data_IF_497297029037
#
_entry.id   IF_497297029037
#
_cell.length_a   1.000
_cell.length_b   1.000
_cell.length_c   1.000
_cell.angle_alpha   90.00
_cell.angle_beta   90.00
_cell.angle_gamma   90.00
#
_symmetry.space_group_name_H-M   'P 1'
#
loop_
_entity.id
_entity.type
_entity.pdbx_description
1 polymer ?
#
# COMPACT_ATOMS: atom_id res chain seq x y z
N UNK A 1 -10.35 5.73 -6.06
CA UNK A 1 -11.18 4.95 -6.55
C UNK A 1 -12.04 5.58 -7.26
N UNK A 2 -12.93 7.07 -6.88
CA UNK A 2 -13.42 7.74 -7.76
C UNK A 2 -12.65 8.03 -9.16
N UNK A 3 -11.38 8.43 -8.85
CA UNK A 3 -10.75 8.93 -10.21
C UNK A 3 -10.06 7.35 -10.48
N UNK A 4 -10.06 6.67 -10.26
CA UNK A 4 -9.25 5.47 -11.22
C UNK A 4 -10.68 4.74 -11.97
N UNK A 5 -11.94 4.87 -11.28
CA UNK A 5 -13.06 4.64 -11.73
C UNK A 5 -13.69 5.39 -13.26
N UNK A 6 -13.40 6.53 -12.81
CA UNK A 6 -13.89 7.81 -13.94
C UNK A 6 -12.51 7.50 -14.74
N UNK A 7 -11.38 7.10 -14.85
CA UNK A 7 -10.55 7.05 -16.30
C UNK A 7 -11.03 6.10 -16.52
N UNK A 8 -11.38 4.90 -16.24
CA UNK A 8 -11.79 3.66 -16.66
C UNK A 8 -12.89 4.25 -17.65
N UNK A 9 -13.79 5.08 -17.04
CA UNK A 9 -15.32 5.16 -17.72
C UNK A 9 -14.56 6.29 -18.94
N UNK A 10 -13.88 6.68 -19.03
CA UNK A 10 -13.53 7.54 -19.91
C UNK A 10 -12.40 6.98 -20.94
N UNK A 11 -12.05 6.50 -20.82
CA UNK A 11 -11.36 5.25 -21.80
C UNK A 11 -12.12 4.46 -22.56
N UNK A 12 -13.34 3.89 -21.51
CA UNK A 12 -14.13 2.93 -22.13
C UNK A 12 -15.26 3.68 -23.25
N UNK A 13 -15.15 5.02 -23.56
CA UNK A 13 -16.13 6.10 -24.23
C UNK A 13 -15.24 6.47 -25.24
N UNK A 14 -13.96 5.90 -25.57
CA UNK A 14 -13.21 6.94 -26.30
C UNK A 14 -12.72 8.43 -25.90
N UNK A 15 -12.92 8.55 -24.79
CA UNK A 15 -12.82 10.15 -24.25
C UNK A 15 -11.07 10.02 -23.70
N UNK A 16 -10.58 11.20 -24.39
CA UNK A 16 -9.13 11.51 -23.60
C UNK A 16 -9.19 12.29 -23.02
N UNK A 17 -8.33 11.62 -21.84
CA UNK A 17 -7.80 11.96 -20.32
C UNK A 17 -6.33 12.75 -20.69
N UNK A 18 -6.21 14.09 -20.87
CA UNK A 18 -4.99 14.56 -20.98
C UNK A 18 -4.23 15.25 -19.08
N UNK A 19 -3.19 15.23 -19.19
CA UNK A 19 -2.82 15.88 -17.90
C UNK A 19 -2.02 17.06 -18.18
N UNK A 20 -2.51 18.02 -17.81
CA UNK A 20 -2.25 19.43 -17.81
C UNK A 20 -1.59 20.02 -16.41
N UNK A 21 -0.11 20.07 -16.83
CA UNK A 21 0.85 20.45 -15.75
C UNK A 21 0.60 21.78 -14.90
N UNK A 22 -0.03 22.60 -15.98
CA UNK A 22 0.22 23.91 -15.07
C UNK A 22 -1.57 23.94 -14.33
N UNK A 23 -2.00 22.80 -14.59
CA UNK A 23 -4.00 23.00 -13.89
C UNK A 23 -3.25 22.85 -12.63
N UNK A 24 -3.07 24.02 -11.28
CA UNK A 24 -2.87 23.44 -10.01
C UNK A 24 -4.02 23.13 -9.29
N UNK A 25 -3.92 22.28 -8.41
CA UNK A 25 -5.16 22.36 -7.44
C UNK A 25 -4.72 22.82 -5.66
N UNK A 26 -5.03 23.37 -4.94
CA UNK A 26 -4.44 23.46 -4.00
C UNK A 26 -5.18 22.87 -2.98
N UNK A 27 -5.16 21.53 -2.83
CA UNK A 27 -5.93 20.75 -1.76
C UNK A 27 -5.24 21.57 -0.26
N UNK A 28 -6.22 21.77 0.80
CA UNK A 28 -6.05 21.92 2.37
C UNK A 28 -5.40 20.07 2.71
N UNK A 29 -4.74 20.26 3.62
CA UNK A 29 -3.89 19.07 4.11
C UNK A 29 -4.31 19.41 5.46
N UNK A 30 -4.55 18.36 6.43
CA UNK A 30 -4.75 18.13 7.75
C UNK A 30 -3.38 18.06 7.84
N UNK A 31 -2.82 18.81 9.14
CA UNK A 31 -1.19 18.67 10.01
C UNK A 31 -1.60 17.32 10.58
N UNK A 32 -2.55 16.10 10.97
CA UNK A 32 -2.68 15.10 11.63
C UNK A 32 -2.53 14.14 9.98
N UNK A 33 -2.23 13.94 8.98
CA UNK A 33 -2.05 13.36 7.87
C UNK A 33 -0.45 13.67 7.74
N UNK A 34 -0.05 14.64 8.30
CA UNK A 34 1.54 14.99 7.82
C UNK A 34 2.46 14.11 9.54
N UNK A 35 1.69 12.58 9.43
CA UNK A 35 2.56 12.20 10.75
C UNK A 35 3.17 10.99 10.14
N UNK A 36 4.61 10.37 10.68
CA UNK A 36 5.06 9.02 10.46
C UNK A 36 3.77 7.75 10.94
N UNK A 37 3.32 8.57 12.36
CA UNK A 37 1.95 7.50 12.28
C UNK A 37 0.92 7.30 10.72
N UNK A 38 0.42 7.84 10.12
CA UNK A 38 -0.13 8.13 9.07
C UNK A 38 0.47 7.16 8.39
N UNK A 39 1.75 7.71 7.96
CA UNK A 39 2.08 7.00 6.70
C UNK A 39 2.37 5.63 6.77
N UNK A 40 2.98 5.17 8.56
CA UNK A 40 2.98 4.22 8.71
C UNK A 40 1.18 2.59 8.50
N UNK A 41 0.61 3.84 8.63
CA UNK A 41 -0.66 3.14 8.69
C UNK A 41 -1.42 2.91 6.96
N UNK A 42 -1.17 4.42 6.40
CA UNK A 42 -1.15 4.58 4.96
C UNK A 42 -0.51 3.45 4.15
N UNK A 43 0.76 3.14 4.22
CA UNK A 43 1.97 1.89 4.03
C UNK A 43 1.25 0.84 3.50
N UNK A 44 1.08 0.68 5.08
CA UNK A 44 0.22 -1.39 5.66
C UNK A 44 -1.04 -1.30 4.47
N UNK A 45 -1.83 -0.13 4.89
CA UNK A 45 -3.38 -0.37 3.62
C UNK A 45 -2.98 -0.47 2.53
N UNK A 46 -1.91 0.42 1.85
CA UNK A 46 -1.53 0.63 0.52
C UNK A 46 -0.97 -1.01 -0.18
N UNK A 47 -0.73 -1.57 0.84
CA UNK A 47 -0.46 -3.35 0.78
C UNK A 47 -1.45 -3.96 0.86
N UNK A 48 -2.58 -3.78 1.23
CA UNK A 48 -4.06 -4.56 1.46
C UNK A 48 -4.62 -3.96 -0.24
N UNK A 49 -4.33 -5.57 -1.07
CA UNK A 49 -4.92 -5.56 -2.59
C UNK A 49 -5.77 -6.48 -2.58
N UNK A 50 -6.91 -6.10 -3.52
CA UNK A 50 -7.86 -7.07 -4.15
C UNK A 50 -7.30 -8.20 -4.95
N UNK A 51 -7.31 -9.56 -4.77
CA UNK A 51 -6.55 -9.78 -6.31
C UNK A 51 -7.13 -10.35 -7.02
N UNK A 52 -6.62 -10.10 -8.34
CA UNK A 52 -6.88 -10.44 -9.85
C UNK A 52 -6.04 -11.18 -10.49
N UNK A 53 -5.01 -10.56 -10.71
CA UNK A 53 -3.66 -10.36 -11.83
C UNK A 53 -2.95 -10.97 -10.92
N UNK A 54 -2.41 -11.92 -10.24
CA UNK A 54 -1.05 -12.42 -10.57
C UNK A 54 -0.54 -13.70 -11.35
N UNK A 55 0.86 -13.45 -11.90
CA UNK A 55 0.94 -14.53 -12.76
C UNK A 55 1.23 -15.94 -12.07
N UNK A 56 0.95 -17.10 -12.30
CA UNK A 56 0.50 -18.72 -12.24
C UNK A 56 2.01 -18.90 -11.74
N UNK A 57 2.97 -18.47 -12.62
CA UNK A 57 4.28 -19.00 -12.60
C UNK A 57 4.87 -18.88 -11.30
N UNK A 58 4.31 -18.08 -10.49
CA UNK A 58 5.33 -17.46 -9.34
C UNK A 58 5.00 -18.49 -8.14
N UNK A 59 6.31 -19.21 -7.48
CA UNK A 59 5.86 -19.76 -5.84
C UNK A 59 5.90 -18.79 -5.17
N UNK A 60 4.63 -19.59 -4.72
CA UNK A 60 3.76 -18.74 -3.50
C UNK A 60 4.30 -20.30 -2.35
N UNK A 61 4.36 -19.71 -0.79
CA UNK A 61 4.14 -20.00 0.66
C UNK A 61 3.24 -19.21 1.17
N UNK A 62 2.13 -20.35 1.69
CA UNK A 62 0.90 -19.40 2.53
C UNK A 62 0.10 -18.82 1.92
N UNK A 63 -0.06 -18.85 0.42
CA UNK A 63 -0.54 -18.02 -0.04
C UNK A 63 -0.03 -16.41 -0.36
N UNK A 64 1.20 -16.69 -0.25
CA UNK A 64 2.19 -15.07 -0.68
C UNK A 64 3.03 -15.89 -1.44
N UNK A 65 4.09 -14.84 -2.54
CA UNK A 65 4.70 -15.19 -3.27
C UNK A 65 6.45 -15.06 -2.48
N UNK A 66 6.95 -16.31 -2.66
CA UNK A 66 8.56 -16.75 -2.13
C UNK A 66 9.35 -15.66 -2.35
N UNK A 67 9.20 -14.61 -3.44
CA UNK A 67 10.15 -13.63 -3.66
C UNK A 67 9.40 -12.27 -2.69
N UNK A 68 8.49 -12.35 -1.77
CA UNK A 68 8.25 -11.24 -1.12
C UNK A 68 8.55 -11.74 0.56
N UNK A 69 9.23 -12.71 0.79
CA UNK A 69 9.73 -12.86 1.60
C UNK A 69 10.92 -12.38 1.79
N UNK A 70 11.39 -13.14 0.84
CA UNK A 70 13.11 -13.09 0.82
C UNK A 70 13.03 -11.10 0.86
N UNK A 71 12.48 -10.36 -0.45
CA UNK A 71 12.53 -8.69 -0.08
C UNK A 71 11.90 -8.36 1.21
N UNK A 72 10.92 -8.98 1.88
CA UNK A 72 10.84 -8.38 3.68
C UNK A 72 11.88 -8.81 4.56
N UNK A 73 12.30 -9.76 4.11
CA UNK A 73 13.90 -10.41 5.33
C UNK A 73 14.83 -8.68 4.55
N UNK A 74 15.07 -8.92 3.16
CA UNK A 74 15.92 -8.00 2.92
C UNK A 74 16.21 -6.44 3.70
N UNK A 75 14.65 -5.92 3.24
CA UNK A 75 14.45 -4.76 4.06
C UNK A 75 14.44 -4.56 5.23
N UNK A 76 14.27 -5.66 6.18
CA UNK A 76 14.24 -5.63 8.00
C UNK A 76 15.68 -6.17 8.13
N UNK A 77 16.60 -6.28 7.48
CA UNK A 77 18.07 -6.44 8.29
C UNK A 77 18.65 -5.32 7.34
N UNK A 78 18.02 -4.48 6.70
CA UNK A 78 18.43 -3.45 6.09
C UNK A 78 17.64 -2.09 7.30
N UNK A 79 16.93 -2.34 7.47
CA UNK A 79 16.04 -1.34 8.49
C UNK A 79 16.63 -1.59 9.79
N UNK A 80 17.06 -2.80 10.39
CA UNK A 80 17.73 -3.08 11.26
C UNK A 80 19.52 -2.53 11.35
N UNK A 81 19.85 -2.65 10.68
CA UNK A 81 21.61 -2.36 9.95
C UNK A 81 21.95 -0.73 9.57
N UNK A 82 20.56 -0.17 9.90
CA UNK A 82 20.22 1.02 9.37
C UNK A 82 21.40 2.01 10.21
N UNK A 83 21.14 2.04 11.44
CA UNK A 83 21.67 2.63 12.94
C UNK A 83 23.53 2.26 12.65
N UNK A 84 23.87 0.97 12.43
CA UNK A 84 25.04 0.49 12.47
C UNK A 84 25.89 1.43 10.97
N UNK A 85 25.08 1.19 10.33
CA UNK A 85 25.61 2.01 8.91
C UNK A 85 25.85 3.49 8.53
N UNK A 86 25.05 3.92 9.60
CA UNK A 86 25.12 5.55 9.97
C UNK A 86 23.84 6.45 8.59
N UNK A 87 22.86 5.27 8.15
CA UNK A 87 21.94 5.89 7.18
C UNK A 87 21.48 6.66 7.72
N UNK A 88 20.62 7.90 6.60
CA UNK A 88 20.30 9.06 6.91
C UNK A 88 18.79 9.04 7.62
N UNK A 89 17.77 9.40 8.33
CA UNK A 89 16.55 9.35 9.06
C UNK A 89 15.99 8.95 7.62
N UNK A 90 15.53 9.58 7.06
CA UNK A 90 14.54 9.49 5.75
C UNK A 90 14.49 8.77 5.25
N UNK A 91 15.87 7.45 4.77
CA UNK A 91 15.52 6.30 3.99
C UNK A 91 15.33 5.31 4.98
N UNK A 92 15.81 5.97 6.16
CA UNK A 92 15.47 4.43 7.29
C UNK A 92 14.09 4.43 7.57
N UNK A 93 13.27 5.85 7.50
CA UNK A 93 11.64 6.04 7.48
C UNK A 93 11.12 5.11 6.21
N UNK A 94 11.39 5.04 5.12
CA UNK A 94 11.41 4.59 4.03
C UNK A 94 11.58 3.45 3.77
N UNK A 95 12.41 2.88 4.36
CA UNK A 95 12.64 0.85 4.56
C UNK A 95 11.56 0.94 5.38
N UNK A 96 11.58 1.24 7.00
CA UNK A 96 10.10 1.27 7.38
C UNK A 96 8.65 1.02 6.45
N UNK A 97 8.56 2.31 5.69
CA UNK A 97 7.62 2.00 4.97
C UNK A 97 7.22 1.11 4.27
N UNK A 98 8.62 0.61 3.63
CA UNK A 98 8.02 -0.57 2.53
C UNK A 98 8.17 -1.88 3.19
N UNK A 99 8.44 -2.06 4.79
CA UNK A 99 8.13 -3.02 5.68
C UNK A 99 6.50 -3.27 5.88
N UNK A 100 6.30 -2.08 6.03
CA UNK A 100 4.89 -2.19 6.53
C UNK A 100 3.84 -2.26 5.71
N UNK A 101 4.27 -2.00 4.05
CA UNK A 101 3.38 -2.29 2.85
C UNK A 101 3.52 -3.78 2.46
N UNK A 102 4.94 -4.53 2.86
CA UNK A 102 5.11 -5.63 2.26
C UNK A 102 4.13 -6.74 3.63
N UNK A 103 4.37 -6.43 4.82
CA UNK A 103 3.45 -6.88 6.12
C UNK A 103 1.76 -6.41 5.72
N UNK A 104 1.49 -5.38 4.86
CA UNK A 104 0.12 -5.26 4.74
C UNK A 104 -0.47 -6.50 3.79
N UNK A 105 0.54 -6.55 2.50
CA UNK A 105 0.17 -7.29 1.89
C UNK A 105 0.41 -9.15 2.30
N UNK A 106 1.26 -9.53 2.98
CA UNK A 106 1.46 -10.89 3.37
C UNK A 106 0.12 -11.11 4.58
N UNK A 107 -0.62 -9.91 5.18
CA UNK A 107 -1.44 -10.30 6.02
C UNK A 107 -3.02 -10.19 5.43
N UNK A 108 -3.03 -9.08 4.12
CA UNK A 108 -4.21 -9.67 3.42
C UNK A 108 -4.15 -10.73 3.00
N UNK A 109 -3.11 -11.87 2.40
CA UNK A 109 -2.82 -13.22 1.65
C UNK A 109 -3.90 -13.69 3.00
N UNK A 110 -2.87 -13.52 4.22
CA UNK A 110 -3.10 -14.85 4.67
C UNK A 110 -4.93 -14.76 5.10
N UNK A 111 -4.84 -13.67 5.56
CA UNK A 111 -6.90 -13.18 6.09
C UNK A 111 -7.38 -13.31 5.11
N UNK A 112 -7.22 -13.15 3.62
CA UNK A 112 -7.85 -14.02 2.11
C UNK A 112 -8.05 -15.58 2.65
N UNK A 113 -6.61 -15.80 2.74
CA UNK A 113 -6.79 -17.59 3.01
C UNK A 113 -7.75 -18.14 3.74
N UNK A 114 -7.13 -17.73 5.08
CA UNK A 114 -7.48 -18.31 6.47
C UNK A 114 -9.06 -17.90 6.57
N UNK A 115 -9.32 -16.59 6.30
CA UNK A 115 -10.65 -16.31 6.86
C UNK A 115 -11.39 -15.31 5.47
N UNK A 116 -11.97 -16.13 4.28
CA UNK A 116 -12.04 -15.33 3.32
C UNK A 116 -13.55 -14.84 3.19
N UNK A 117 -14.58 -15.28 4.52
CA UNK A 117 -15.95 -14.46 4.84
C UNK A 117 -15.94 -13.33 5.51
N UNK A 118 -14.66 -13.29 6.75
CA UNK A 118 -13.73 -12.03 7.55
C UNK A 118 -13.20 -11.13 6.36
N UNK A 119 -12.47 -11.61 5.40
CA UNK A 119 -11.77 -10.51 4.65
C UNK A 119 -12.26 -9.05 4.29
N UNK A 120 -13.72 -8.92 3.70
CA UNK A 120 -14.33 -8.03 3.76
C UNK A 120 -14.53 -6.90 4.48
N UNK A 121 -14.82 -7.07 5.65
CA UNK A 121 -15.13 -6.36 6.69
C UNK A 121 -13.10 -6.00 7.29
N UNK A 122 -12.53 -6.98 7.41
CA UNK A 122 -11.54 -6.71 7.88
C UNK A 122 -10.93 -5.64 7.28
N UNK A 123 -10.65 -5.98 6.11
CA UNK A 123 -10.47 -4.95 4.93
C UNK A 123 -10.84 -3.36 4.85
N UNK A 124 -12.44 -3.33 5.14
CA UNK A 124 -13.23 -2.10 5.56
C UNK A 124 -12.70 -1.43 6.83
N UNK A 125 -11.84 -2.00 7.88
CA UNK A 125 -12.05 -2.28 9.09
C UNK A 125 -10.34 -1.32 9.30
N UNK A 126 -9.43 -1.49 8.51
CA UNK A 126 -8.00 -0.60 8.15
C UNK A 126 -8.19 0.33 7.38
N UNK A 127 -9.48 0.04 6.38
CA UNK A 127 -9.90 1.65 5.52
C UNK A 127 -9.83 2.97 6.24
N UNK A 128 -8.94 3.91 6.09
CA UNK A 128 -8.62 5.44 6.79
C UNK A 128 -10.14 6.31 6.71
N UNK A 129 -11.17 5.77 5.35
CA UNK A 129 -12.44 6.18 5.49
C UNK A 129 -13.11 6.67 6.05
N UNK A 130 -13.30 6.36 7.40
CA UNK A 130 -13.91 5.64 8.07
C UNK A 130 -14.38 7.03 8.81
N UNK A 131 -13.40 8.43 9.25
CA UNK A 131 -13.21 9.41 9.66
C UNK A 131 -13.58 11.11 9.39
N UNK A 132 -13.85 10.83 8.28
CA UNK A 132 -14.17 12.17 7.92
C UNK A 132 -13.24 13.47 7.87
N UNK A 133 -12.12 12.58 7.77
CA UNK A 133 -10.57 13.30 7.73
C UNK A 133 -10.41 12.98 6.11
N UNK A 134 -10.97 14.14 5.22
CA UNK A 134 -10.46 15.35 4.43
C UNK A 134 -10.74 16.48 4.60
#
# INVERSE_FOLDING_TARGET
HMDYEFGQRAMKRGEHVAYEPALLITAPVDPSIITQRYFRRWSFKAGISPWKDMDKTVRHFAGVPLWLYRRTLQDAFSWLLAPLRAVPPNERFACELRLWRSWGTMSSRWMSKLRPQAYPAWAEGRAQKRKNVY
#
